data_IF_117505843968
#
_entry.id   IF_117505843968
#
_cell.length_a   1.000
_cell.length_b   1.000
_cell.length_c   1.000
_cell.angle_alpha   90.00
_cell.angle_beta   90.00
_cell.angle_gamma   90.00
#
_symmetry.space_group_name_H-M   'P 1'
#
loop_
_entity.id
_entity.type
_entity.pdbx_description
1 polymer ?
#
# COMPACT_ATOMS: atom_id res chain seq x y z
N UNK A 1 -45.18 -32.26 7.65
CA UNK A 1 -45.10 -30.50 8.45
C UNK A 1 -43.71 -30.81 7.75
N UNK A 2 -43.01 -29.53 6.97
CA UNK A 2 -42.01 -29.25 5.97
C UNK A 2 -41.17 -29.11 7.33
N UNK A 3 -40.05 -30.15 7.10
CA UNK A 3 -38.63 -29.68 7.49
C UNK A 3 -38.12 -28.34 6.73
N UNK A 4 -38.08 -27.41 7.85
CA UNK A 4 -37.13 -26.45 7.33
C UNK A 4 -36.09 -26.88 6.91
N UNK A 5 -35.09 -26.75 5.75
CA UNK A 5 -33.99 -27.06 5.49
C UNK A 5 -33.09 -25.52 5.69
N UNK A 6 -32.91 -25.21 7.07
CA UNK A 6 -31.82 -24.18 7.42
C UNK A 6 -30.84 -24.08 6.42
N UNK A 7 -30.68 -23.04 5.53
CA UNK A 7 -29.87 -22.85 4.65
C UNK A 7 -28.45 -22.57 5.43
N UNK A 8 -27.24 -22.76 5.20
CA UNK A 8 -26.61 -22.32 6.39
C UNK A 8 -26.40 -20.79 6.17
N UNK A 9 -26.04 -20.04 6.97
CA UNK A 9 -25.99 -18.57 6.93
C UNK A 9 -24.23 -18.31 6.74
N UNK A 10 -23.72 -17.84 5.94
CA UNK A 10 -22.26 -17.71 5.44
C UNK A 10 -21.66 -16.82 6.87
N UNK A 11 -20.80 -17.80 7.15
CA UNK A 11 -19.92 -17.41 8.46
C UNK A 11 -18.87 -16.48 8.17
N UNK A 12 -18.17 -15.86 9.14
CA UNK A 12 -16.54 -14.76 8.92
C UNK A 12 -15.95 -15.66 7.75
N UNK A 13 -15.29 -16.76 8.27
CA UNK A 13 -14.19 -17.38 7.30
C UNK A 13 -15.10 -17.42 5.80
N UNK A 14 -16.08 -17.58 5.52
CA UNK A 14 -16.75 -17.93 4.39
C UNK A 14 -16.47 -16.48 3.00
N UNK A 15 -17.07 -15.41 4.16
CA UNK A 15 -16.27 -14.48 3.71
C UNK A 15 -14.93 -13.80 3.91
N UNK A 16 -14.19 -14.10 4.31
CA UNK A 16 -12.75 -13.56 4.08
C UNK A 16 -11.95 -14.60 2.91
N UNK A 17 -12.44 -15.84 2.78
CA UNK A 17 -12.12 -16.83 1.95
C UNK A 17 -12.68 -15.98 0.59
N UNK A 18 -13.67 -15.41 0.31
CA UNK A 18 -14.29 -14.74 -1.07
C UNK A 18 -13.08 -13.58 -1.42
N UNK A 19 -13.41 -12.95 0.30
CA UNK A 19 -12.28 -11.36 -0.38
C UNK A 19 -10.49 -11.65 -0.37
N UNK A 20 -10.31 -12.95 0.42
CA UNK A 20 -9.05 -13.30 0.06
C UNK A 20 -9.03 -13.95 -1.92
N UNK A 21 -9.71 -14.56 -2.18
CA UNK A 21 -10.27 -14.40 -3.73
C UNK A 21 -10.33 -13.46 -4.37
N UNK A 22 -10.94 -12.77 -4.25
CA UNK A 22 -11.14 -11.64 -4.98
C UNK A 22 -9.47 -10.58 -4.82
N UNK A 23 -8.69 -10.83 -3.83
CA UNK A 23 -7.49 -9.98 -3.81
C UNK A 23 -6.01 -10.81 -4.12
N UNK A 24 -6.44 -12.15 -4.61
CA UNK A 24 -5.87 -13.13 -5.64
C UNK A 24 -6.21 -12.85 -7.20
N UNK A 25 -7.54 -12.64 -7.33
CA UNK A 25 -7.92 -11.45 -8.76
C UNK A 25 -7.41 -10.47 -9.09
N UNK A 26 -7.27 -9.76 -8.13
CA UNK A 26 -7.10 -8.39 -8.43
C UNK A 26 -5.37 -8.46 -8.90
N UNK A 27 -4.54 -9.31 -8.12
CA UNK A 27 -2.86 -9.96 -9.04
C UNK A 27 -2.88 -10.01 -10.63
N UNK A 28 -4.12 -10.68 -10.72
CA UNK A 28 -4.18 -11.55 -12.06
C UNK A 28 -4.33 -9.79 -12.62
N UNK A 29 -5.63 -9.08 -12.82
CA UNK A 29 -6.47 -8.02 -13.18
C UNK A 29 -5.21 -6.94 -13.13
N UNK A 30 -4.33 -6.70 -12.26
CA UNK A 30 -3.54 -5.75 -12.15
C UNK A 30 -1.78 -6.20 -13.10
N UNK A 31 -1.61 -7.13 -13.36
CA UNK A 31 -0.67 -7.08 -14.43
C UNK A 31 -1.36 -6.95 -16.15
N UNK A 32 -2.56 -7.45 -16.30
CA UNK A 32 -3.62 -7.32 -17.13
C UNK A 32 -3.83 -5.69 -17.84
N UNK A 33 -4.38 -4.89 -16.63
CA UNK A 33 -4.22 -3.75 -16.50
C UNK A 33 -2.88 -2.23 -16.62
N UNK A 34 -1.85 -3.12 -16.08
CA UNK A 34 -0.83 -2.02 -16.02
C UNK A 34 -0.28 -2.42 -17.99
N UNK A 35 -0.47 -3.74 -18.27
CA UNK A 35 0.05 -3.51 -19.84
C UNK A 35 -0.82 -3.21 -20.54
N UNK A 36 -2.22 -3.13 -20.18
CA UNK A 36 -3.42 -2.46 -21.39
C UNK A 36 -2.95 -0.47 -20.78
N UNK A 37 -3.00 0.14 -19.59
CA UNK A 37 -2.86 1.31 -19.48
C UNK A 37 -1.26 1.90 -20.06
N UNK A 38 -0.28 1.13 -20.11
CA UNK A 38 0.71 1.36 -20.82
C UNK A 38 0.58 1.72 -22.03
N UNK A 39 0.13 0.51 -22.79
CA UNK A 39 -0.39 0.41 -24.15
C UNK A 39 -0.90 1.55 -24.56
N UNK A 40 -2.51 1.92 -23.69
CA UNK A 40 -3.45 2.89 -24.22
C UNK A 40 -2.50 4.56 -23.70
N UNK A 41 -1.98 4.73 -22.62
CA UNK A 41 -0.82 5.42 -22.54
C UNK A 41 -0.25 5.90 -23.80
N UNK A 42 0.58 4.90 -24.50
CA UNK A 42 1.18 4.88 -26.14
C UNK A 42 0.16 5.12 -26.89
N UNK A 43 -0.43 4.66 -26.84
CA UNK A 43 -1.96 4.96 -28.13
C UNK A 43 -2.11 6.82 -28.00
N UNK A 44 -2.63 6.97 -26.97
CA UNK A 44 -3.04 8.34 -26.29
C UNK A 44 -1.82 9.59 -26.69
N UNK A 45 -0.79 9.23 -26.29
CA UNK A 45 0.19 9.83 -26.72
C UNK A 45 0.56 10.32 -28.21
N UNK A 46 0.56 9.00 -29.15
CA UNK A 46 0.72 8.86 -30.25
C UNK A 46 -0.52 9.50 -30.92
N UNK A 47 -1.72 9.21 -30.40
CA UNK A 47 -3.09 10.19 -31.14
C UNK A 47 -2.94 11.71 -30.56
N UNK A 48 -2.26 12.01 -29.66
CA UNK A 48 -1.84 12.86 -29.34
C UNK A 48 -0.56 13.96 -29.96
N UNK A 49 -0.20 13.14 -30.39
CA UNK A 49 1.07 13.46 -31.75
C UNK A 49 0.59 14.15 -33.01
N UNK A 50 -0.79 12.73 -33.30
CA UNK A 50 -1.13 13.20 -34.51
C UNK A 50 -2.27 14.17 -34.65
N UNK A 51 -3.10 14.62 -33.56
CA UNK A 51 -3.65 15.61 -33.31
C UNK A 51 -3.07 16.91 -33.03
N UNK A 52 -1.64 16.64 -32.99
CA UNK A 52 -1.23 17.98 -32.88
C UNK A 52 -0.36 18.29 -34.83
N UNK A 53 -0.83 17.54 -35.52
CA UNK A 53 -0.17 17.22 -36.43
C UNK A 53 -1.64 17.84 -37.48
N UNK A 54 -2.98 17.76 -36.69
CA UNK A 54 -4.21 17.58 -37.86
C UNK A 54 -4.91 18.64 -37.11
N UNK A 55 -4.53 19.69 -37.39
CA UNK A 55 -6.06 20.54 -36.43
C UNK A 55 -6.86 21.31 -37.69
N UNK A 56 -7.71 20.51 -38.35
CA UNK A 56 -8.84 21.08 -38.82
C UNK A 56 -9.65 20.07 -39.82
N UNK A 57 -10.28 19.42 -39.26
CA UNK A 57 -11.41 19.02 -39.40
C UNK A 57 -12.23 17.92 -38.29
N UNK A 58 -13.20 17.92 -37.97
CA UNK A 58 -14.29 17.10 -37.16
C UNK A 58 -14.62 17.53 -35.82
N UNK A 59 -14.67 18.25 -35.36
CA UNK A 59 -15.16 18.71 -33.96
C UNK A 59 -17.12 18.97 -34.36
N UNK A 60 -17.63 17.91 -34.15
CA UNK A 60 -19.22 17.64 -34.13
C UNK A 60 -19.52 16.56 -34.69
N UNK A 61 -20.58 15.82 -33.70
CA UNK A 61 -20.67 14.78 -33.75
C UNK A 61 -19.87 13.55 -33.02
N UNK A 62 -19.59 13.82 -31.24
CA UNK A 62 -20.12 12.00 -30.38
C UNK A 62 -20.24 12.57 -29.16
N UNK A 63 -21.06 13.57 -28.74
CA UNK A 63 -20.68 14.09 -27.60
C UNK A 63 -22.18 13.20 -26.66
N UNK A 64 -22.92 13.10 -27.29
CA UNK A 64 -24.56 12.13 -26.48
C UNK A 64 -24.49 10.70 -26.62
N UNK A 65 -23.89 9.58 -27.18
CA UNK A 65 -23.39 8.58 -27.60
C UNK A 65 -22.47 7.98 -26.64
N UNK A 66 -21.85 8.98 -25.96
CA UNK A 66 -20.08 8.57 -25.46
C UNK A 66 -20.92 8.17 -23.85
N UNK A 67 -21.57 9.16 -23.18
CA UNK A 67 -21.73 9.71 -21.55
C UNK A 67 -22.61 8.69 -21.15
N UNK A 68 -24.13 8.04 -21.98
CA UNK A 68 -24.42 7.04 -22.08
C UNK A 68 -24.03 5.73 -22.07
N UNK A 69 -22.80 5.16 -22.75
CA UNK A 69 -21.83 3.90 -23.33
C UNK A 69 -20.82 3.84 -21.75
N UNK A 70 -20.47 4.80 -21.24
CA UNK A 70 -19.41 5.05 -20.15
C UNK A 70 -20.13 4.83 -18.97
N UNK A 71 -21.18 5.09 -18.63
CA UNK A 71 -21.70 4.89 -17.66
C UNK A 71 -22.61 3.36 -17.61
N UNK A 72 -22.73 2.47 -18.47
CA UNK A 72 -23.24 1.34 -18.41
C UNK A 72 -21.99 0.50 -18.40
N UNK A 73 -21.07 1.02 -19.01
CA UNK A 73 -19.82 0.18 -18.38
C UNK A 73 -18.67 0.34 -16.94
N UNK A 74 -19.27 1.34 -16.40
CA UNK A 74 -18.45 1.46 -15.20
C UNK A 74 -19.78 0.58 -14.03
N UNK A 75 -20.68 0.52 -14.46
CA UNK A 75 -21.69 0.07 -13.27
C UNK A 75 -21.53 -2.14 -13.40
N UNK A 76 -20.79 -2.54 -14.81
CA UNK A 76 -20.52 -3.53 -15.23
C UNK A 76 -19.24 -3.98 -15.22
N UNK A 77 -18.74 -3.35 -14.79
CA UNK A 77 -16.69 -3.83 -14.14
C UNK A 77 -16.14 -2.90 -12.63
N UNK A 78 -16.95 -3.37 -11.80
CA UNK A 78 -16.43 -3.24 -10.57
C UNK A 78 -15.00 -4.37 -10.75
N UNK A 79 -14.05 -3.28 -10.19
CA UNK A 79 -12.43 -4.01 -9.82
C UNK A 79 -12.66 -4.89 -8.81
N UNK A 80 -11.77 -6.23 -8.79
CA UNK A 80 -11.77 -6.84 -7.90
C UNK A 80 -11.89 -6.69 -6.52
N UNK A 81 -11.04 -5.20 -6.79
CA UNK A 81 -10.29 -4.68 -5.23
C UNK A 81 -12.02 -4.31 -4.77
N UNK A 82 -12.67 -3.42 -5.45
CA UNK A 82 -14.02 -2.47 -5.51
C UNK A 82 -14.93 -3.71 -4.80
N UNK A 83 -15.11 -4.85 -5.29
CA UNK A 83 -15.76 -5.91 -5.15
C UNK A 83 -15.35 -6.76 -3.92
N UNK A 84 -14.44 -6.61 -3.69
CA UNK A 84 -13.32 -6.89 -2.29
C UNK A 84 -14.56 -5.98 -1.29
N UNK A 85 -14.06 -4.87 -1.19
CA UNK A 85 -14.62 -3.56 -0.15
C UNK A 85 -16.15 -4.06 -0.12
N UNK A 86 -16.72 -3.74 -1.05
CA UNK A 86 -18.42 -4.05 -1.05
C UNK A 86 -18.51 -5.29 -0.21
N UNK A 87 -17.68 -6.47 -0.02
CA UNK A 87 -18.33 -7.48 0.22
C UNK A 87 -17.88 -7.72 1.92
N UNK A 88 -16.83 -6.56 2.20
CA UNK A 88 -16.52 -6.01 3.55
C UNK A 88 -17.47 -5.61 3.94
N UNK A 89 -17.96 -4.40 3.66
CA UNK A 89 -19.37 -3.78 3.87
C UNK A 89 -20.42 -4.44 3.85
N UNK A 90 -20.83 -5.29 3.15
CA UNK A 90 -22.36 -6.69 3.10
C UNK A 90 -22.02 -7.52 4.58
N UNK A 91 -20.22 -7.63 4.82
CA UNK A 91 -20.30 -8.27 5.88
C UNK A 91 -20.66 -7.70 7.29
N UNK A 92 -20.54 -6.14 7.41
CA UNK A 92 -21.13 -4.80 8.28
C UNK A 92 -22.14 -4.95 8.73
N UNK A 93 -23.06 -5.20 7.58
CA UNK A 93 -24.31 -4.37 7.56
C UNK A 93 -25.25 -5.92 7.58
N UNK A 94 -24.68 -7.15 7.70
CA UNK A 94 -25.57 -8.57 8.30
C UNK A 94 -25.03 -8.52 9.58
N UNK A 95 -24.04 -7.28 10.47
CA UNK A 95 -23.73 -7.73 12.09
C UNK A 95 -22.99 -8.62 12.02
N UNK A 96 -22.22 -8.96 11.18
CA UNK A 96 -20.66 -9.99 10.95
C UNK A 96 -19.79 -9.22 10.70
N UNK A 97 -18.35 -9.29 11.93
CA UNK A 97 -17.70 -8.30 12.47
C UNK A 97 -16.57 -8.91 11.70
N UNK A 98 -15.70 -7.65 11.15
CA UNK A 98 -14.50 -8.49 9.88
C UNK A 98 -13.47 -8.05 11.17
N UNK A 99 -12.43 -9.38 10.50
CA UNK A 99 -11.05 -8.91 10.85
C UNK A 99 -10.15 -8.72 10.76
N UNK A 100 -9.10 -8.41 11.35
CA UNK A 100 -7.59 -8.49 10.73
C UNK A 100 -7.17 -9.09 9.51
N UNK A 101 -7.91 -9.82 9.05
CA UNK A 101 -7.61 -11.26 8.15
C UNK A 101 -8.58 -10.26 6.96
N UNK A 102 -9.75 -10.21 7.10
CA UNK A 102 -10.95 -9.40 5.95
C UNK A 102 -10.44 -8.14 5.47
N UNK A 103 -9.70 -7.37 7.27
CA UNK A 103 -9.48 -5.82 6.26
C UNK A 103 -8.04 -6.06 5.28
N UNK A 104 -7.36 -6.73 5.90
CA UNK A 104 -5.81 -7.08 5.27
C UNK A 104 -5.78 -7.88 3.82
N UNK A 105 -6.83 -8.15 3.90
CA UNK A 105 -7.46 -8.93 2.40
C UNK A 105 -7.75 -7.89 1.28
N UNK A 106 -8.61 -6.60 2.03
CA UNK A 106 -9.19 -5.54 1.39
C UNK A 106 -8.12 -4.43 0.77
N UNK A 107 -7.19 -4.74 1.62
CA UNK A 107 -5.91 -3.82 1.61
C UNK A 107 -5.05 -4.23 0.70
N UNK A 108 -4.61 -5.82 0.52
CA UNK A 108 -4.01 -6.17 -0.34
C UNK A 108 -4.45 -6.27 -1.90
N UNK A 109 -5.82 -6.41 -1.76
CA UNK A 109 -6.81 -6.58 -3.27
C UNK A 109 -6.27 -4.88 -3.71
N UNK A 110 -6.34 -3.73 -3.16
CA UNK A 110 -6.37 -2.37 -4.01
C UNK A 110 -4.93 -2.36 -4.13
N UNK A 111 -4.08 -2.48 -2.86
CA UNK A 111 -2.34 -2.50 -3.32
C UNK A 111 -2.15 -3.32 -4.84
N UNK A 112 -2.67 -4.30 -4.93
CA UNK A 112 -2.66 -5.33 -6.50
C UNK A 112 -3.47 -5.27 -7.36
N UNK A 113 -4.42 -3.87 -7.19
CA UNK A 113 -5.26 -3.21 -7.96
C UNK A 113 -3.92 -2.45 -9.35
N UNK A 114 -3.35 -1.96 -8.59
CA UNK A 114 -2.36 -1.27 -9.70
C UNK A 114 -3.43 -0.11 -10.42
N UNK A 115 -4.34 -0.05 -9.54
CA UNK A 115 -5.14 0.93 -10.21
C UNK A 115 -4.62 3.10 -9.75
N UNK A 116 -3.18 3.47 -9.86
CA UNK A 116 -2.58 4.02 -9.69
C UNK A 116 -2.79 5.02 -8.03
N UNK A 117 -3.17 6.67 -7.97
CA UNK A 117 -3.18 7.53 -7.10
C UNK A 117 -4.86 7.06 -6.23
N UNK A 118 -5.63 6.43 -6.99
CA UNK A 118 -7.16 6.45 -6.12
C UNK A 118 -6.64 4.80 -5.14
N UNK A 119 -6.64 3.42 -5.47
CA UNK A 119 -6.36 2.52 -5.20
C UNK A 119 -5.57 2.60 -3.76
N UNK A 120 -4.37 3.68 -3.64
CA UNK A 120 -3.55 3.49 -2.98
C UNK A 120 -4.32 4.77 -1.72
N UNK A 121 -5.07 5.71 -1.87
CA UNK A 121 -6.17 6.69 -1.30
C UNK A 121 -6.81 5.59 -0.45
N UNK A 122 -7.33 4.81 -1.27
CA UNK A 122 -8.74 3.86 -0.77
C UNK A 122 -7.92 2.84 0.22
N UNK A 123 -6.80 2.02 0.11
CA UNK A 123 -5.97 1.45 0.66
C UNK A 123 -5.85 1.80 1.68
N UNK A 124 -5.34 3.20 2.27
CA UNK A 124 -4.91 4.16 3.67
C UNK A 124 -6.56 4.35 4.17
N UNK A 125 -7.64 4.50 3.53
CA UNK A 125 -8.98 4.70 4.10
C UNK A 125 -9.36 3.47 4.64
N UNK A 126 -9.26 2.38 3.80
CA UNK A 126 -9.57 1.20 4.67
C UNK A 126 -8.90 1.02 6.20
N UNK A 127 -7.44 1.27 5.77
CA UNK A 127 -6.41 0.99 7.22
C UNK A 127 -7.00 1.79 8.29
N UNK A 128 -7.32 3.19 8.31
CA UNK A 128 -7.93 4.29 8.79
C UNK A 128 -9.22 3.80 9.42
N UNK A 129 -9.95 3.26 8.76
CA UNK A 129 -11.56 2.58 9.49
C UNK A 129 -10.87 1.16 10.30
N UNK A 130 -9.86 0.72 10.17
CA UNK A 130 -9.51 -0.37 11.36
C UNK A 130 -9.04 0.17 12.47
N UNK A 131 -8.36 1.74 12.41
CA UNK A 131 -7.69 2.84 13.49
C UNK A 131 -8.55 3.25 14.18
N UNK A 132 -9.89 3.66 13.53
CA UNK A 132 -11.41 3.95 14.39
C UNK A 132 -12.13 3.25 14.95
N UNK A 133 -12.01 2.04 14.32
CA UNK A 133 -12.88 0.39 15.54
C UNK A 133 -11.77 0.41 16.60
N UNK A 134 -10.73 0.78 16.59
CA UNK A 134 -9.67 0.49 17.58
C UNK A 134 -10.37 1.44 19.13
N UNK A 135 -10.87 2.35 18.99
CA UNK A 135 -11.41 3.06 19.74
C UNK A 135 -12.24 2.22 20.36
N UNK A 136 -13.55 1.78 19.77
CA UNK A 136 -14.95 1.37 20.27
C UNK A 136 -15.07 0.50 21.21
N UNK A 137 -14.46 0.98 22.77
CA UNK A 137 -14.84 -0.75 23.53
C UNK A 137 -15.68 -1.20 23.92
N UNK A 138 -16.83 -0.47 23.07
CA UNK A 138 -18.31 -1.06 23.04
C UNK A 138 -19.00 -1.87 22.10
N UNK A 139 -17.90 -2.32 21.15
CA UNK A 139 -17.85 -3.41 20.09
C UNK A 139 -17.35 -4.42 20.26
N UNK A 140 -17.59 -5.74 19.96
CA UNK A 140 -17.12 -7.19 20.66
C UNK A 140 -15.87 -7.75 20.41
N UNK A 141 -15.71 -6.79 19.25
CA UNK A 141 -14.05 -7.22 18.55
C UNK A 141 -13.29 -5.71 18.56
N UNK A 142 -11.94 -6.08 19.40
CA UNK A 142 -10.61 -4.93 19.67
C UNK A 142 -9.83 -5.82 18.23
N UNK A 143 -10.05 -5.27 17.20
CA UNK A 143 -9.15 -4.94 15.43
C UNK A 143 -8.43 -3.99 15.80
N UNK A 144 -6.82 -4.78 15.52
CA UNK A 144 -5.91 -3.75 15.51
C UNK A 144 -5.13 -3.76 14.17
N UNK A 145 -4.84 -2.66 13.40
CA UNK A 145 -3.71 -3.35 11.99
C UNK A 145 -2.79 -3.47 12.53
N UNK A 146 -1.90 -4.05 11.91
CA UNK A 146 -0.84 -5.31 12.08
C UNK A 146 0.41 -4.57 10.97
N UNK A 147 1.49 -5.55 11.31
CA UNK A 147 3.07 -4.98 9.96
C UNK A 147 2.31 -5.32 8.97
N UNK A 148 1.44 -6.01 8.91
CA UNK A 148 1.05 -6.60 7.38
C UNK A 148 -0.24 -5.22 7.18
N UNK A 149 -0.68 -4.64 7.54
CA UNK A 149 -1.77 -3.77 7.06
C UNK A 149 -1.32 -2.15 6.52
N UNK A 150 -0.26 -1.85 7.15
CA UNK A 150 0.33 -0.88 7.06
C UNK A 150 1.59 -1.40 5.54
N UNK A 151 1.82 -2.62 5.73
CA UNK A 151 3.12 -2.71 4.73
C UNK A 151 2.57 -2.77 3.34
N UNK A 152 0.83 -3.22 3.51
CA UNK A 152 0.22 -3.31 2.25
C UNK A 152 0.01 -1.87 1.59
N UNK A 153 -0.18 -1.14 2.38
CA UNK A 153 -0.81 0.65 2.15
C UNK A 153 0.41 0.86 1.61
N UNK A 154 1.84 0.53 2.15
CA UNK A 154 3.40 1.63 1.92
C UNK A 154 3.08 0.93 0.48
N UNK A 155 2.92 0.02 0.06
CA UNK A 155 3.50 -1.19 -1.29
C UNK A 155 2.53 -0.69 -1.93
N UNK A 156 0.88 -0.37 -1.94
CA UNK A 156 0.07 0.45 -2.60
C UNK A 156 0.39 1.65 -3.38
N UNK A 157 1.04 2.30 -2.16
CA UNK A 157 1.73 3.79 -2.20
C UNK A 157 3.12 4.04 -3.42
N UNK A 158 4.11 3.04 -2.96
CA UNK A 158 5.29 2.31 -3.87
C UNK A 158 4.68 2.27 -4.85
N UNK A 159 3.27 1.81 -5.12
CA UNK A 159 2.87 1.44 -7.24
C UNK A 159 1.80 2.04 -7.54
N UNK A 160 1.64 3.13 -6.80
CA UNK A 160 0.49 4.13 -7.50
C UNK A 160 1.29 5.26 -8.32
N UNK A 161 2.79 5.41 -8.43
CA UNK A 161 3.02 6.35 -9.32
C UNK A 161 2.70 7.85 -9.65
N UNK A 162 1.99 7.95 -7.82
CA UNK A 162 1.56 9.65 -7.90
C UNK A 162 2.84 10.17 -7.33
N UNK A 163 2.64 11.64 -8.07
CA UNK A 163 3.92 12.66 -7.21
C UNK A 163 4.21 12.49 -5.49
N UNK A 164 2.67 12.41 -4.76
CA UNK A 164 3.02 12.60 -3.18
C UNK A 164 3.15 10.96 -2.88
N UNK A 165 3.27 10.12 -3.90
CA UNK A 165 3.44 8.63 -3.19
C UNK A 165 4.52 8.28 -2.34
N UNK A 166 5.28 8.65 -2.53
CA UNK A 166 6.52 8.59 -1.85
C UNK A 166 6.50 9.52 -0.47
N UNK A 167 6.11 10.52 -0.24
CA UNK A 167 5.85 11.42 0.53
C UNK A 167 4.55 10.69 1.66
N UNK A 168 3.85 10.26 1.22
CA UNK A 168 2.22 9.28 1.86
C UNK A 168 3.08 7.83 2.29
N UNK A 169 3.88 7.20 1.60
CA UNK A 169 4.83 5.84 1.58
C UNK A 169 5.73 6.32 3.23
N UNK A 170 6.56 7.56 3.05
CA UNK A 170 6.97 7.95 4.23
C UNK A 170 6.51 8.39 5.54
N UNK A 171 5.07 8.72 4.94
CA UNK A 171 4.32 9.31 6.26
C UNK A 171 3.73 7.91 7.22
N UNK A 172 3.10 7.03 6.03
CA UNK A 172 2.75 5.75 6.62
C UNK A 172 3.79 4.81 7.61
N UNK A 173 5.28 4.87 6.75
CA UNK A 173 6.44 4.23 7.53
C UNK A 173 6.69 5.04 9.02
N UNK A 174 6.90 6.53 9.33
CA UNK A 174 6.95 7.10 10.45
C UNK A 174 5.77 7.07 11.43
N UNK A 175 4.52 6.61 10.91
CA UNK A 175 3.76 6.07 11.97
C UNK A 175 3.86 4.59 12.42
N UNK A 176 4.74 3.91 11.57
CA UNK A 176 5.08 2.90 12.38
C UNK A 176 6.14 2.75 13.07
N UNK A 177 7.35 3.87 13.02
CA UNK A 177 8.36 3.86 13.97
C UNK A 177 7.44 4.37 15.26
N UNK A 178 6.75 5.60 15.14
CA UNK A 178 5.92 6.46 16.67
C UNK A 178 5.34 5.52 17.28
N UNK A 179 4.58 4.33 16.57
CA UNK A 179 3.69 3.30 16.93
C UNK A 179 4.88 1.96 17.79
N UNK A 180 5.84 1.80 17.20
CA UNK A 180 7.03 0.97 17.66
C UNK A 180 7.53 1.67 18.81
N UNK A 181 7.81 2.84 19.16
CA UNK A 181 8.58 3.82 20.29
C UNK A 181 7.69 3.84 21.04
N UNK A 182 6.28 3.92 21.23
CA UNK A 182 5.04 3.84 21.82
C UNK A 182 4.69 2.04 22.63
N UNK A 183 5.90 1.07 21.92
CA UNK A 183 5.76 0.00 22.64
C UNK A 183 4.91 -1.21 21.85
N UNK A 184 4.12 -0.56 20.81
CA UNK A 184 3.21 -1.92 19.66
C UNK A 184 3.86 -2.62 18.79
N UNK A 185 4.60 -3.58 19.22
CA UNK A 185 5.09 -4.41 18.40
C UNK A 185 4.20 -4.87 17.57
N UNK A 186 3.11 -4.92 17.64
CA UNK A 186 2.18 -5.73 16.39
C UNK A 186 2.47 -4.69 15.09
N UNK A 187 2.79 -3.34 15.49
CA UNK A 187 2.94 -2.42 14.48
C UNK A 187 4.47 -1.89 13.85
N UNK A 188 5.04 -2.58 14.11
CA UNK A 188 6.03 -2.32 14.20
C UNK A 188 6.83 -2.50 12.53
N UNK A 189 7.72 -1.35 12.02
CA UNK A 189 7.90 -1.79 10.78
C UNK A 189 8.90 -2.95 10.14
N UNK A 190 8.93 -3.49 9.70
CA UNK A 190 9.62 -4.66 8.96
C UNK A 190 10.69 -4.11 7.58
N UNK A 191 11.41 -4.89 7.44
CA UNK A 191 12.50 -4.62 6.28
C UNK A 191 11.64 -4.31 4.64
N UNK A 192 10.90 -4.74 4.68
CA UNK A 192 9.78 -4.56 3.31
C UNK A 192 9.21 -3.75 3.27
N UNK A 193 8.44 -3.07 4.38
CA UNK A 193 8.42 -1.41 4.84
C UNK A 193 8.79 -0.51 4.19
N UNK A 194 10.50 -0.40 4.87
CA UNK A 194 11.87 0.44 4.24
C UNK A 194 11.90 0.07 2.93
N UNK A 195 11.65 -1.12 2.51
CA UNK A 195 12.00 -1.55 1.00
C UNK A 195 10.92 -0.52 0.15
N UNK A 196 9.88 -1.05 0.50
CA UNK A 196 9.11 -0.36 -0.31
C UNK A 196 9.07 1.44 -0.40
N UNK A 197 8.96 1.70 0.47
CA UNK A 197 9.28 3.45 0.78
C UNK A 197 10.80 4.18 0.06
N UNK A 198 11.85 3.16 0.16
CA UNK A 198 13.02 3.24 -0.98
C UNK A 198 12.74 3.41 -2.22
N UNK A 199 11.78 2.01 -2.44
CA UNK A 199 11.25 2.10 -3.92
C UNK A 199 10.46 2.81 -4.66
N UNK A 200 9.42 3.60 -3.84
CA UNK A 200 9.19 4.47 -3.99
C UNK A 200 9.44 6.09 -4.51
N UNK A 201 10.49 5.88 -3.56
CA UNK A 201 11.16 7.45 -3.59
C UNK A 201 12.28 7.05 -4.82
N UNK A 202 13.03 5.75 -5.62
CA UNK A 202 14.18 5.69 -6.87
C UNK A 202 13.04 5.88 -7.61
N UNK A 203 11.50 5.75 -7.59
CA UNK A 203 10.92 5.69 -8.73
C UNK A 203 10.12 7.00 -8.83
N UNK A 204 10.34 7.94 -8.23
CA UNK A 204 9.52 9.28 -8.47
C UNK A 204 10.13 10.22 -9.00
N UNK A 205 11.36 10.09 -9.29
CA UNK A 205 11.89 10.76 -10.25
C UNK A 205 12.25 12.97 -10.02
N UNK A 206 11.58 12.83 -8.40
CA UNK A 206 12.03 13.75 -7.27
C UNK A 206 12.99 14.63 -7.29
N UNK A 207 13.12 15.66 -7.40
CA UNK A 207 14.64 16.34 -6.55
C UNK A 207 14.44 15.91 -5.21
N UNK A 208 16.12 15.19 -5.23
CA UNK A 208 16.59 14.84 -3.93
C UNK A 208 15.79 13.81 -3.13
N UNK A 209 15.29 12.86 -4.46
CA UNK A 209 14.64 11.71 -3.89
C UNK A 209 15.85 10.22 -3.79
N UNK A 210 16.95 10.55 -4.53
CA UNK A 210 18.21 10.07 -3.94
C UNK A 210 18.18 10.18 -2.57
N UNK A 211 18.74 11.26 -2.00
CA UNK A 211 18.98 12.03 -0.80
C UNK A 211 17.95 11.48 0.25
N UNK A 212 16.77 11.21 -0.10
CA UNK A 212 15.79 10.57 0.63
C UNK A 212 15.39 9.41 1.14
N UNK A 213 15.81 8.45 0.15
CA UNK A 213 16.19 6.88 -0.09
C UNK A 213 17.34 6.73 0.79
N UNK A 214 18.37 7.30 0.26
CA UNK A 214 19.69 7.35 1.53
C UNK A 214 19.55 7.76 3.06
N UNK A 215 18.55 9.16 3.45
CA UNK A 215 18.71 8.90 4.18
C UNK A 215 17.75 7.56 5.18
N UNK A 216 16.38 6.95 4.84
CA UNK A 216 15.98 6.15 4.90
C UNK A 216 17.09 4.97 5.37
N UNK A 217 17.37 4.54 4.44
CA UNK A 217 18.77 3.35 4.63
C UNK A 217 19.55 3.89 5.87
N UNK A 218 20.36 4.86 5.98
CA UNK A 218 20.66 5.48 7.22
C UNK A 218 20.04 4.76 8.74
N UNK A 219 18.76 5.63 8.02
CA UNK A 219 18.06 5.40 9.17
C UNK A 219 17.91 3.87 10.20
N UNK A 220 17.57 2.85 8.95
CA UNK A 220 17.87 1.70 9.02
C UNK A 220 19.18 1.03 9.63
N UNK A 221 20.14 1.30 8.95
CA UNK A 221 21.88 1.13 9.11
C UNK A 221 21.84 1.56 10.89
N UNK A 222 21.73 2.44 11.05
CA UNK A 222 21.38 2.88 12.59
C UNK A 222 20.91 2.15 13.60
N UNK A 223 19.63 1.98 13.48
CA UNK A 223 18.89 0.68 14.07
C UNK A 223 19.41 -0.52 14.28
N UNK A 224 20.11 -0.59 13.39
CA UNK A 224 21.06 -1.99 12.86
C UNK A 224 22.19 -2.12 14.07
N UNK A 225 23.06 -1.09 14.33
CA UNK A 225 24.09 -0.87 14.65
C UNK A 225 23.97 -0.74 16.18
N UNK A 226 23.47 0.23 16.39
CA UNK A 226 22.88 0.68 17.75
C UNK A 226 22.43 -0.88 18.66
N UNK A 227 22.54 -2.44 18.09
CA UNK A 227 22.34 -3.46 18.74
C UNK A 227 23.66 -3.80 19.02
N UNK A 228 24.05 -3.93 18.19
CA UNK A 228 26.01 -4.31 18.06
C UNK A 228 27.04 -3.85 19.21
N UNK A 229 26.35 -2.67 19.62
CA UNK A 229 26.47 -1.37 20.67
C UNK A 229 26.50 -1.71 22.03
N UNK A 230 25.03 -1.39 21.97
CA UNK A 230 24.41 -1.99 23.33
C UNK A 230 24.77 -3.41 23.87
N UNK A 231 25.02 -4.23 23.18
CA UNK A 231 26.10 -5.69 23.47
C UNK A 231 27.30 -5.46 24.36
N UNK A 232 27.93 -4.53 23.58
CA UNK A 232 29.50 -4.45 24.16
C UNK A 232 29.57 -3.16 25.50
N UNK A 233 28.58 -2.30 25.85
CA UNK A 233 28.48 -1.50 27.04
C UNK A 233 27.54 -2.12 28.43
N UNK A 234 27.27 -3.28 28.32
CA UNK A 234 26.57 -4.09 29.66
C UNK A 234 27.28 -4.83 30.28
N UNK A 235 28.64 -3.96 31.08
CA UNK A 235 29.27 -4.37 32.28
C UNK A 235 28.94 -3.79 33.01
N UNK A 236 28.06 -3.60 34.10
CA UNK A 236 27.33 -3.17 35.25
C UNK A 236 26.02 -1.85 34.82
N UNK A 237 25.39 -2.80 35.08
CA UNK A 237 23.87 -1.96 36.12
C UNK A 237 22.94 -2.88 35.93
N UNK A 238 22.15 -3.82 36.96
CA UNK A 238 21.22 -4.24 37.27
C UNK A 238 19.62 -3.15 38.18
N UNK A 239 19.39 -2.96 37.50
CA UNK A 239 17.86 -2.72 37.83
C UNK A 239 16.65 -2.15 37.07
N UNK A 240 15.73 -2.76 37.21
CA UNK A 240 14.19 -2.79 36.42
C UNK A 240 13.79 -3.06 35.64
N UNK A 241 12.49 -3.96 35.73
CA UNK A 241 11.92 -4.84 34.37
C UNK A 241 11.35 -4.23 32.86
N UNK A 242 11.39 -2.61 32.87
CA UNK A 242 11.15 -2.06 31.98
C UNK A 242 12.35 -2.58 30.99
N UNK A 243 13.59 -2.47 31.30
CA UNK A 243 14.66 -2.95 30.46
C UNK A 243 14.57 -3.89 29.52
N UNK A 244 14.23 -4.98 30.38
CA UNK A 244 13.58 -6.29 29.35
C UNK A 244 13.21 -6.62 28.41
N UNK A 245 11.81 -5.57 28.23
CA UNK A 245 10.97 -5.28 26.98
C UNK A 245 11.31 -4.97 25.95
N UNK A 246 12.12 -3.62 26.62
CA UNK A 246 13.17 -2.84 25.58
C UNK A 246 14.11 -3.67 24.79
N UNK A 247 15.11 -4.63 25.74
CA UNK A 247 16.26 -5.45 24.78
C UNK A 247 15.36 -6.69 24.10
N UNK A 248 14.17 -7.41 24.92
CA UNK A 248 13.50 -7.91 23.89
C UNK A 248 12.72 -7.65 22.26
N UNK A 249 12.30 -5.85 22.70
CA UNK A 249 12.05 -5.37 21.01
C UNK A 249 13.09 -4.99 20.24
N UNK A 250 14.22 -5.04 20.96
CA UNK A 250 15.29 -4.55 20.34
C UNK A 250 15.66 -6.19 19.50
N UNK A 251 15.38 -6.89 19.24
CA UNK A 251 15.40 -7.89 18.45
C UNK A 251 14.94 -8.53 17.41
N UNK A 252 13.73 -7.17 17.25
CA UNK A 252 13.00 -7.19 15.47
C UNK A 252 13.86 -6.28 14.53
N UNK A 253 14.64 -5.62 15.40
CA UNK A 253 15.11 -4.35 14.26
C UNK A 253 15.12 -5.03 12.81
N UNK A 254 14.70 -4.42 11.78
CA UNK A 254 14.80 -4.96 10.57
C UNK A 254 16.14 -4.37 10.14
N UNK A 255 17.11 -5.51 9.19
CA UNK A 255 18.34 -5.34 8.52
C UNK A 255 18.13 -4.78 7.11
N UNK A 256 19.16 -3.93 6.82
CA UNK A 256 19.00 -3.41 5.40
C UNK A 256 19.67 -5.14 4.66
N UNK A 257 19.27 -5.00 3.64
CA UNK A 257 19.31 -6.31 2.54
C UNK A 257 19.78 -5.69 1.10
N UNK A 258 20.30 -7.22 0.81
CA UNK A 258 20.72 -6.71 -0.78
C UNK A 258 19.85 -6.02 -1.50
N UNK A 259 18.29 -6.17 -1.65
CA UNK A 259 17.47 -5.66 -2.29
C UNK A 259 17.32 -4.09 -2.27
N UNK A 260 17.53 -3.57 -0.65
CA UNK A 260 17.50 -2.29 -0.30
C UNK A 260 18.59 -1.35 -0.52
N UNK A 261 19.81 -1.72 -0.79
CA UNK A 261 21.14 -1.07 -1.69
C UNK A 261 21.11 -1.38 -3.05
N UNK A 262 20.26 -2.06 -3.57
CA UNK A 262 19.99 -2.05 -5.07
C UNK A 262 19.04 -0.87 -5.65
N UNK A 263 18.16 -0.71 -4.46
CA UNK A 263 16.80 0.14 -4.71
C UNK A 263 17.13 1.56 -4.22
N UNK A 264 18.51 1.79 -3.17
CA UNK A 264 19.21 3.17 -3.33
C UNK A 264 20.15 3.70 -4.37
N UNK A 265 21.10 2.18 -4.84
CA UNK A 265 21.57 2.54 -6.16
C UNK A 265 21.04 2.95 -7.45
N UNK A 266 19.96 2.12 -7.42
CA UNK A 266 18.66 2.58 -8.44
C UNK A 266 17.92 3.88 -8.75
N UNK A 267 17.88 4.90 -7.26
CA UNK A 267 17.78 5.94 -6.80
C UNK A 267 18.84 7.05 -7.48
N UNK A 268 20.38 6.50 -7.33
CA UNK A 268 21.21 8.09 -7.61
C UNK A 268 21.32 7.20 -9.06
N UNK A 269 20.90 5.94 -9.76
CA UNK A 269 20.90 6.02 -11.19
C UNK A 269 19.68 7.40 -12.02
N UNK A 270 19.04 7.39 -11.19
CA UNK A 270 17.39 7.77 -11.84
C UNK A 270 18.00 9.25 -11.55
N UNK A 271 18.37 9.79 -10.19
CA UNK A 271 18.88 11.23 -10.44
C UNK A 271 19.53 11.74 -11.21
N UNK A 272 21.20 11.27 -11.53
CA UNK A 272 22.07 11.41 -12.57
C UNK A 272 21.63 11.45 -13.99
N UNK A 273 20.39 10.78 -14.36
CA UNK A 273 19.79 10.85 -15.08
C UNK A 273 18.86 11.95 -15.60
N UNK A 274 17.77 11.99 -14.99
CA UNK A 274 17.37 13.65 -14.52
C UNK A 274 17.98 14.53 -14.49
N UNK A 275 19.32 15.07 -13.42
CA UNK A 275 20.59 15.91 -14.32
C UNK A 275 20.98 16.00 -15.39
N UNK A 276 21.31 14.93 -16.06
CA UNK A 276 22.01 15.11 -17.38
C UNK A 276 20.85 15.39 -18.32
N UNK A 277 19.28 14.73 -18.59
CA UNK A 277 18.40 15.61 -19.12
C UNK A 277 17.76 16.63 -19.25
N UNK A 278 17.81 17.44 -17.65
CA UNK A 278 17.54 18.92 -17.09
C UNK A 278 19.13 19.67 -17.96
N UNK A 279 20.25 19.07 -17.99
CA UNK A 279 20.89 20.10 -18.81
C UNK A 279 21.20 19.84 -20.46
N UNK A 280 20.31 19.29 -20.70
CA UNK A 280 20.04 19.10 -22.51
C UNK A 280 19.17 19.88 -23.02
N UNK A 281 18.18 20.11 -22.23
CA UNK A 281 16.83 20.97 -22.76
C UNK A 281 16.68 22.51 -22.88
#
# INVERSE_FOLDING_TARGET
TSSSSSVPSPDRFSYNTVIAALANESFTQGAASNRRQKQQRKRKNQYQSRKDTQTKENALIDDSNQYENENKKEKSCLSAAERAEALLGRMRIRGIEPDVVGYNAVISAWSRSGEGEESARRAECVLASIEENQGNIHQHQYVRPNTVSYSSVIDAWSKSGASDGPNNAEAVLKKMESLRDKGDVDASPNIIAYNSVINAWSKSGERGAAERAESILCSLERGSNLSSLSSSENGHEMRSGSKMRKQSLHLLLPQPNYITYCSVINAWAYDRYAKDKAVRA
#
